data_IF_350354816309
#
_entry.id   IF_350354816309
#
_cell.length_a   1.000
_cell.length_b   1.000
_cell.length_c   1.000
_cell.angle_alpha   90.00
_cell.angle_beta   90.00
_cell.angle_gamma   90.00
#
_symmetry.space_group_name_H-M   'P 1'
#
loop_
_entity.id
_entity.type
_entity.pdbx_description
1 polymer ?
#
# COMPACT_ATOMS: atom_id res chain seq x y z
N UNK A 1 15.98 -15.59 28.13
CA UNK A 1 15.07 -14.31 29.43
C UNK A 1 14.71 -13.15 28.67
N UNK A 2 13.05 -13.09 27.96
CA UNK A 2 12.57 -12.23 26.94
C UNK A 2 13.24 -10.55 26.56
N UNK A 3 14.06 -10.33 25.56
CA UNK A 3 14.14 -9.41 25.12
C UNK A 3 12.80 -8.78 24.68
N UNK A 4 11.73 -7.81 24.91
CA UNK A 4 10.99 -7.25 24.84
C UNK A 4 11.22 -6.13 23.72
N UNK A 5 10.61 -7.50 22.46
CA UNK A 5 11.00 -6.41 21.58
C UNK A 5 9.76 -5.14 21.91
N UNK A 6 10.59 -3.66 21.92
CA UNK A 6 9.88 -2.50 21.23
C UNK A 6 9.01 -2.45 20.31
N UNK A 7 8.07 -3.02 20.10
CA UNK A 7 7.24 -3.72 19.05
C UNK A 7 7.00 -1.53 18.77
N UNK A 8 7.65 -1.30 17.59
CA UNK A 8 6.88 0.33 17.51
C UNK A 8 5.68 -0.12 16.50
N UNK A 9 4.77 0.35 17.11
CA UNK A 9 3.69 -0.47 15.96
C UNK A 9 3.13 0.09 15.11
N UNK A 10 2.94 -0.19 14.28
CA UNK A 10 2.88 0.67 12.61
C UNK A 10 1.59 1.33 12.59
N UNK A 11 2.35 2.61 12.53
CA UNK A 11 1.69 3.42 11.89
C UNK A 11 0.25 3.85 11.19
N UNK A 12 -0.25 2.86 10.96
CA UNK A 12 -1.79 2.52 10.73
C UNK A 12 -2.95 2.91 11.56
N UNK A 13 -2.18 2.67 12.83
CA UNK A 13 -3.34 3.34 13.65
C UNK A 13 -3.45 4.66 14.59
N UNK A 14 -2.44 5.47 13.66
CA UNK A 14 -2.26 6.97 14.13
C UNK A 14 -2.31 7.76 12.83
N UNK A 15 -3.57 8.18 12.91
CA UNK A 15 -3.20 9.45 12.24
C UNK A 15 -2.51 11.03 12.83
N UNK A 16 -1.63 10.67 12.35
CA UNK A 16 -0.38 11.53 12.71
C UNK A 16 -0.46 12.64 12.61
N UNK A 17 -0.54 13.87 12.73
CA UNK A 17 -0.84 15.28 12.43
C UNK A 17 0.77 16.10 12.37
N UNK A 18 1.35 15.91 12.05
CA UNK A 18 2.89 16.50 11.59
C UNK A 18 3.56 15.79 10.33
N UNK A 19 3.91 16.97 9.59
CA UNK A 19 4.45 16.84 8.29
C UNK A 19 6.30 16.70 8.22
N UNK A 20 6.49 17.85 9.67
CA UNK A 20 7.87 17.86 10.28
C UNK A 20 8.31 16.91 10.86
N UNK A 21 7.51 15.88 11.58
CA UNK A 21 8.08 14.40 11.98
C UNK A 21 7.94 13.47 11.02
N UNK A 22 7.32 13.10 9.66
CA UNK A 22 7.78 12.51 8.72
C UNK A 22 8.49 13.18 7.79
N UNK A 23 9.27 14.36 7.56
CA UNK A 23 10.08 14.73 6.99
C UNK A 23 11.95 14.51 8.05
N UNK A 24 11.66 14.65 9.37
CA UNK A 24 12.70 14.62 10.49
C UNK A 24 12.95 12.81 9.78
N UNK A 25 12.29 11.98 10.32
CA UNK A 25 12.15 10.40 10.29
C UNK A 25 12.41 9.72 8.49
N UNK A 26 12.30 10.81 7.42
CA UNK A 26 12.58 10.47 6.74
C UNK A 26 14.07 10.87 6.12
N UNK A 27 14.54 12.10 6.64
CA UNK A 27 15.92 12.26 7.04
C UNK A 27 16.79 11.18 7.86
N UNK A 28 16.44 11.05 8.76
CA UNK A 28 17.28 9.97 9.80
C UNK A 28 17.24 8.45 9.45
N UNK A 29 16.36 7.92 8.88
CA UNK A 29 16.38 6.27 7.95
C UNK A 29 17.06 6.93 6.52
N UNK A 30 18.20 6.93 6.25
CA UNK A 30 18.79 6.54 5.09
C UNK A 30 18.99 5.10 5.08
N UNK A 31 18.43 4.46 5.70
CA UNK A 31 18.70 2.86 5.02
C UNK A 31 17.65 2.60 3.41
N UNK A 32 18.42 1.94 2.64
CA UNK A 32 18.39 1.63 1.55
C UNK A 32 16.73 2.02 1.18
N UNK A 33 15.97 2.61 0.19
CA UNK A 33 14.61 2.64 0.29
C UNK A 33 14.83 1.71 -0.90
N UNK A 34 13.61 1.01 -0.92
CA UNK A 34 12.97 -0.10 -1.64
C UNK A 34 11.53 0.14 -2.32
N UNK A 35 11.71 0.15 -3.09
CA UNK A 35 10.45 -0.17 -4.90
C UNK A 35 10.24 -1.10 -5.10
N UNK A 36 8.76 -0.92 -4.55
CA UNK A 36 7.86 -2.16 -4.86
C UNK A 36 6.85 -1.65 -6.14
N UNK A 37 6.26 -3.01 -6.72
CA UNK A 37 5.27 -2.65 -7.83
C UNK A 37 4.10 -2.99 -7.47
N UNK A 38 3.27 -2.43 -7.18
CA UNK A 38 1.45 -2.77 -6.95
C UNK A 38 1.00 -2.28 -7.41
N UNK A 39 -0.32 -2.90 -7.54
CA UNK A 39 -1.86 -2.70 -8.37
C UNK A 39 -2.56 -1.71 -7.56
N UNK A 40 -3.31 -0.84 -8.51
CA UNK A 40 -4.33 -0.06 -7.38
C UNK A 40 -5.52 -0.96 -7.88
N UNK A 41 -6.20 -0.88 -6.62
CA UNK A 41 -7.61 -1.58 -6.59
C UNK A 41 -8.75 -0.79 -6.53
N UNK A 42 -8.40 0.16 -5.65
CA UNK A 42 -9.37 1.38 -5.03
C UNK A 42 -8.80 2.41 -4.73
N UNK A 43 -9.94 3.30 -3.99
CA UNK A 43 -9.57 5.13 -4.48
C UNK A 43 -10.11 5.28 -3.29
N UNK A 44 -10.06 6.71 -2.59
CA UNK A 44 -10.36 7.30 -1.40
C UNK A 44 -10.61 8.79 -1.99
N UNK A 45 -11.61 9.23 -2.15
CA UNK A 45 -12.12 11.15 -2.45
C UNK A 45 -12.36 11.68 -0.85
N UNK A 46 -12.35 13.26 -1.22
CA UNK A 46 -12.38 13.65 -0.12
C UNK A 46 -13.60 14.11 0.54
N UNK A 47 -14.62 13.97 1.75
CA UNK A 47 -16.08 13.99 1.83
C UNK A 47 -15.91 15.68 1.51
N UNK A 48 -15.35 16.43 1.68
CA UNK A 48 -15.77 17.90 1.60
C UNK A 48 -15.07 18.38 0.24
N UNK A 49 -14.90 17.90 -0.82
CA UNK A 49 -14.92 17.99 -1.77
C UNK A 49 -15.36 17.54 -3.02
N UNK A 50 -17.01 18.22 -2.91
CA UNK A 50 -17.97 17.71 -3.46
C UNK A 50 -17.91 18.56 -5.12
N UNK A 51 -16.87 18.95 -5.09
CA UNK A 51 -16.58 19.78 -6.41
C UNK A 51 -15.60 19.32 -7.20
N UNK A 52 -15.01 18.28 -6.68
CA UNK A 52 -13.41 17.87 -7.28
C UNK A 52 -13.61 16.19 -7.52
N UNK A 53 -14.11 15.70 -8.18
CA UNK A 53 -14.05 14.50 -8.82
C UNK A 53 -12.34 13.78 -8.57
N UNK A 54 -11.32 14.19 -8.02
CA UNK A 54 -10.26 14.03 -8.07
C UNK A 54 -10.11 12.93 -6.81
N UNK A 55 -9.24 11.74 -6.98
CA UNK A 55 -8.87 10.78 -5.73
C UNK A 55 -7.71 11.60 -5.02
N UNK A 56 -7.98 10.98 -3.62
CA UNK A 56 -6.63 11.40 -2.59
C UNK A 56 -6.26 10.67 -1.91
N UNK A 57 -6.17 9.53 -1.86
CA UNK A 57 -5.37 8.54 -1.53
C UNK A 57 -6.06 6.84 -2.56
N UNK A 58 -5.16 5.98 -2.56
CA UNK A 58 -4.74 4.75 -3.46
C UNK A 58 -4.84 3.92 -2.79
N UNK A 59 -5.88 3.11 -2.84
CA UNK A 59 -5.29 1.38 -2.01
C UNK A 59 -4.79 0.59 -3.08
N UNK A 60 -3.49 -0.13 -2.80
CA UNK A 60 -2.64 -1.07 -3.57
C UNK A 60 -2.63 -2.11 -2.82
N UNK A 61 -2.55 -3.09 -3.67
CA UNK A 61 -2.32 -4.43 -3.57
C UNK A 61 -1.04 -5.11 -3.90
N UNK A 62 -0.53 -6.31 -3.52
CA UNK A 62 0.17 -7.60 -3.83
C UNK A 62 -0.54 -8.43 -4.93
N UNK A 63 0.56 -9.03 -5.55
CA UNK A 63 -0.58 -10.54 -6.45
C UNK A 63 0.58 -11.39 -5.06
N UNK A 64 -0.45 -12.65 -4.96
CA UNK A 64 -0.41 -14.03 -4.75
C UNK A 64 -0.87 -15.22 -5.48
N UNK A 65 0.66 -15.11 -6.39
CA UNK A 65 0.82 -16.27 -7.57
C UNK A 65 0.03 -17.34 -7.15
N UNK A 66 0.16 -17.96 -5.90
CA UNK A 66 -0.74 -19.57 -5.55
C UNK A 66 -1.80 -19.17 -5.30
N UNK A 67 -2.64 -18.00 -4.88
CA UNK A 67 -4.42 -18.02 -4.73
C UNK A 67 -4.60 -17.39 -5.86
N UNK A 68 -4.21 -16.61 -6.71
CA UNK A 68 -4.26 -15.50 -7.95
C UNK A 68 -5.33 -14.73 -7.35
N UNK A 69 -5.06 -14.15 -5.95
CA UNK A 69 -5.74 -12.98 -5.24
C UNK A 69 -5.38 -11.97 -4.90
N UNK A 70 -5.63 -10.45 -5.11
CA UNK A 70 -4.56 -9.52 -4.99
C UNK A 70 -4.83 -8.59 -2.99
N UNK A 71 -4.18 -9.06 -2.64
CA UNK A 71 -4.09 -8.72 -1.03
C UNK A 71 -3.61 -7.27 -0.66
N UNK A 72 -4.32 -6.54 -0.15
CA UNK A 72 -4.29 -4.81 -0.17
C UNK A 72 -2.72 -5.02 1.34
N UNK A 73 -2.11 -4.31 0.90
CA UNK A 73 -0.94 -3.93 1.13
C UNK A 73 -0.89 -2.50 2.22
N UNK A 74 -1.41 -1.46 1.18
CA UNK A 74 -1.22 0.01 1.60
C UNK A 74 -2.02 0.68 1.54
N UNK A 75 -2.24 2.05 1.75
CA UNK A 75 -3.14 3.43 0.98
C UNK A 75 -1.86 4.11 0.88
N UNK A 76 -2.09 4.79 -0.39
CA UNK A 76 -1.22 5.71 -0.79
C UNK A 76 -1.72 6.83 -1.23
N UNK A 77 -1.09 8.06 -0.51
CA UNK A 77 -1.39 9.56 -1.12
C UNK A 77 -0.49 10.85 -0.71
N UNK A 78 0.56 9.87 -0.90
CA UNK A 78 1.80 11.23 -0.76
C UNK A 78 2.51 10.80 -1.64
N UNK A 79 3.39 11.41 -2.48
CA UNK A 79 4.16 11.62 -3.67
C UNK A 79 3.31 12.03 -5.00
N UNK A 80 1.90 12.36 -5.27
CA UNK A 80 1.00 12.41 -6.12
C UNK A 80 1.50 14.09 -6.06
N UNK A 81 1.95 14.97 -7.39
CA UNK A 81 1.45 16.69 -8.00
C UNK A 81 0.21 16.60 -7.60
N UNK A 82 -0.64 18.00 -7.94
CA UNK A 82 -2.09 18.03 -8.31
C UNK A 82 -2.36 17.90 -9.92
N UNK A 83 -1.25 18.00 -10.68
CA UNK A 83 -1.44 17.55 -12.12
C UNK A 83 -1.81 16.17 -12.14
N UNK A 84 -0.87 15.70 -11.48
CA UNK A 84 -0.87 14.09 -11.87
C UNK A 84 -2.32 13.50 -10.85
N UNK A 85 -2.58 14.09 -10.05
CA UNK A 85 -3.79 13.90 -9.49
C UNK A 85 -5.14 14.17 -10.27
N UNK A 86 -5.31 14.74 -11.12
CA UNK A 86 -6.22 15.21 -11.98
C UNK A 86 -6.09 14.30 -13.28
N UNK A 87 -4.94 14.25 -13.60
CA UNK A 87 -4.80 13.33 -14.63
C UNK A 87 -4.90 11.49 -14.21
N UNK A 88 -4.47 10.96 -13.18
CA UNK A 88 -4.60 9.86 -12.62
C UNK A 88 -6.51 9.60 -12.35
N UNK A 89 -7.01 11.17 -11.93
CA UNK A 89 -8.45 10.57 -11.57
C UNK A 89 -9.24 10.65 -12.89
N UNK A 90 -8.94 11.66 -13.55
CA UNK A 90 -9.50 11.37 -15.05
C UNK A 90 -9.42 9.91 -15.74
N UNK A 91 -8.08 9.37 -15.78
CA UNK A 91 -7.95 8.07 -16.22
C UNK A 91 -8.85 6.55 -15.93
N UNK A 92 -8.23 7.13 -14.31
CA UNK A 92 -8.95 5.62 -13.25
C UNK A 92 -10.73 5.69 -13.45
N UNK A 93 -10.66 6.73 -13.82
CA UNK A 93 -12.98 7.31 -13.30
C UNK A 93 -12.90 6.33 -14.79
N UNK A 94 -12.66 6.07 -15.87
CA UNK A 94 -13.08 5.24 -16.49
C UNK A 94 -12.67 3.66 -16.04
N UNK A 95 -12.10 3.43 -15.59
CA UNK A 95 -11.84 1.89 -14.62
C UNK A 95 -12.72 1.45 -13.86
N UNK A 96 -13.36 1.92 -13.15
CA UNK A 96 -14.47 1.92 -12.29
C UNK A 96 -15.55 0.74 -12.64
N UNK A 97 -15.59 0.07 -11.28
CA UNK A 97 -16.50 -1.38 -11.24
C UNK A 97 -17.36 -0.70 -10.12
N UNK A 98 -18.31 -1.46 -9.76
CA UNK A 98 -19.54 -1.13 -9.28
C UNK A 98 -19.04 -1.48 -7.58
N UNK A 99 -18.23 -3.07 -7.55
CA UNK A 99 -18.51 -3.74 -6.54
C UNK A 99 -16.94 -4.55 -6.60
N UNK A 100 -16.33 -4.42 -5.53
CA UNK A 100 -14.90 -5.64 -5.51
C UNK A 100 -14.92 -6.91 -5.96
N UNK A 101 -13.67 -7.07 -6.79
CA UNK A 101 -13.67 -8.77 -7.84
C UNK A 101 -13.44 -9.62 -6.40
N UNK A 102 -13.89 -10.78 -6.61
CA UNK A 102 -14.28 -11.58 -5.35
C UNK A 102 -12.99 -12.20 -5.22
N UNK A 103 -11.79 -11.75 -6.29
CA UNK A 103 -10.20 -12.16 -6.02
C UNK A 103 -8.94 -11.04 -4.80
N UNK A 104 -10.02 -10.02 -4.56
CA UNK A 104 -9.57 -9.03 -3.90
C UNK A 104 -9.97 -9.59 -2.27
N UNK A 105 -8.59 -9.16 -1.50
CA UNK A 105 -8.47 -9.53 -0.10
C UNK A 105 -7.94 -8.31 0.71
N UNK A 106 -9.00 -7.40 1.37
CA UNK A 106 -8.93 -6.43 1.83
C UNK A 106 -9.18 -5.97 3.71
N UNK A 107 -9.44 -5.31 4.03
CA UNK A 107 -10.12 -5.17 5.39
C UNK A 107 -11.37 -4.55 4.75
N UNK A 108 -12.54 -5.18 5.92
CA UNK A 108 -13.76 -4.07 5.86
C UNK A 108 -13.95 -3.16 6.64
N UNK A 109 -12.92 -3.31 7.46
CA UNK A 109 -13.29 -1.69 8.14
C UNK A 109 -12.42 -0.76 7.44
N UNK A 110 -11.93 -0.87 6.24
CA UNK A 110 -10.97 0.12 5.47
C UNK A 110 -11.10 -0.35 3.60
N UNK A 111 -12.73 -0.66 3.52
CA UNK A 111 -13.43 -0.29 2.39
C UNK A 111 -12.63 1.07 1.50
N UNK A 112 -12.86 0.69 0.39
CA UNK A 112 -12.35 2.01 -0.46
C UNK A 112 -13.80 1.97 -0.91
N UNK A 113 -13.65 3.95 -1.10
CA UNK A 113 -15.01 4.03 -1.72
C UNK A 113 -15.50 4.26 -3.00
N UNK A 114 -14.50 3.66 -4.20
CA UNK A 114 -14.54 3.64 -5.20
C UNK A 114 -13.56 2.18 -5.84
N UNK A 115 -13.86 1.38 -6.43
CA UNK A 115 -13.42 0.29 -6.84
C UNK A 115 -12.88 0.25 -8.30
N UNK A 116 -11.77 -0.50 -8.57
CA UNK A 116 -11.21 -0.44 -10.25
C UNK A 116 -10.96 -2.06 -10.33
N UNK A 117 -10.59 -1.92 -11.80
CA UNK A 117 -10.23 -3.43 -12.26
C UNK A 117 -8.31 -3.41 -12.26
N UNK A 118 -8.25 -4.36 -12.12
CA UNK A 118 -6.49 -4.28 -11.54
C UNK A 118 -5.53 -3.83 -12.90
N UNK A 119 -5.57 -2.92 -13.60
CA UNK A 119 -4.94 -2.91 -14.85
C UNK A 119 -3.60 -2.31 -14.25
N UNK A 120 -3.99 -0.57 -13.59
CA UNK A 120 -2.80 0.28 -13.17
C UNK A 120 -2.06 -0.24 -11.88
N UNK A 121 -0.70 -0.03 -12.56
CA UNK A 121 0.80 -0.30 -11.69
C UNK A 121 1.56 0.34 -11.02
N UNK A 122 1.23 1.13 -9.75
CA UNK A 122 2.38 1.63 -9.17
C UNK A 122 3.40 1.56 -8.55
N UNK A 123 3.95 2.15 -8.71
CA UNK A 123 5.81 1.91 -8.20
C UNK A 123 5.55 3.38 -7.08
N UNK A 124 6.21 1.93 -5.93
CA UNK A 124 6.02 2.88 -4.36
C UNK A 124 7.29 2.80 -3.88
N UNK A 125 7.76 3.89 -3.48
CA UNK A 125 9.11 3.86 -2.41
C UNK A 125 8.57 3.82 -1.43
N UNK A 126 9.23 2.81 -0.18
CA UNK A 126 9.41 2.13 0.57
C UNK A 126 10.20 2.27 2.10
N UNK A 127 9.98 2.61 3.08
CA UNK A 127 11.16 3.62 3.56
C UNK A 127 11.20 1.82 5.07
N UNK A 128 10.21 0.98 5.14
CA UNK A 128 9.94 -0.38 5.80
C UNK A 128 8.83 -0.85 5.85
N UNK A 129 9.01 -2.39 5.79
CA UNK A 129 7.95 -3.00 5.90
C UNK A 129 7.29 -3.75 7.06
N UNK A 130 6.76 -3.82 8.07
CA UNK A 130 6.00 -3.78 9.07
C UNK A 130 4.90 -4.84 9.10
N UNK A 131 4.45 -5.42 10.73
CA UNK A 131 3.56 -6.23 10.81
C UNK A 131 2.50 -5.79 11.17
N UNK A 132 1.43 -5.66 10.00
CA UNK A 132 -0.36 -4.74 10.18
C UNK A 132 -1.20 -5.97 11.16
N UNK A 133 -1.94 -5.54 11.34
CA UNK A 133 -3.22 -6.40 11.83
C UNK A 133 -4.61 -6.03 10.76
N UNK A 134 -4.13 -4.83 10.02
CA UNK A 134 -5.08 -4.78 9.23
C UNK A 134 -4.83 -5.49 7.69
N UNK A 135 -4.21 -4.88 7.30
CA UNK A 135 -3.62 -5.72 5.42
C UNK A 135 -2.98 -7.38 6.29
N UNK A 136 -3.38 -7.84 4.49
CA UNK A 136 -3.39 -9.61 5.16
C UNK A 136 -2.67 -10.04 4.43
N UNK A 137 -2.14 -9.47 3.44
CA UNK A 137 -0.57 -10.07 2.52
C UNK A 137 0.06 -10.72 3.65
N UNK A 138 0.75 -12.03 3.10
CA UNK A 138 1.41 -12.90 4.19
C UNK A 138 0.78 -12.97 5.71
N UNK A 139 -0.28 -13.08 6.12
CA UNK A 139 -1.11 -13.52 7.21
C UNK A 139 -1.15 -14.50 7.61
N UNK A 140 -0.24 -14.47 8.75
CA UNK A 140 0.05 -15.38 9.86
C UNK A 140 1.11 -15.89 9.33
N UNK A 141 1.88 -15.69 8.75
CA UNK A 141 3.61 -16.02 8.08
C UNK A 141 4.36 -15.73 9.51
N UNK A 142 4.46 -14.78 10.09
CA UNK A 142 5.64 -14.26 11.42
C UNK A 142 4.69 -14.17 12.03
N UNK A 143 3.82 -13.61 12.67
CA UNK A 143 3.01 -13.76 13.43
C UNK A 143 0.88 -14.12 13.63
N UNK A 144 0.23 -14.69 14.00
CA UNK A 144 -0.71 -15.30 13.97
C UNK A 144 -1.38 -13.94 14.21
N UNK A 145 -2.33 -13.73 13.41
CA UNK A 145 -3.25 -12.18 13.32
C UNK A 145 -2.73 -11.03 12.81
N UNK A 146 -1.55 -11.25 12.31
CA UNK A 146 -0.67 -10.07 11.52
C UNK A 146 -0.53 -10.78 10.13
N UNK A 147 -0.84 -9.53 9.01
CA UNK A 147 -0.13 -10.02 8.28
C UNK A 147 1.11 -8.27 7.42
N UNK A 148 1.67 -8.05 6.23
CA UNK A 148 2.33 -7.15 6.44
C UNK A 148 2.05 -5.67 6.04
N UNK A 149 2.26 -4.53 6.38
CA UNK A 149 2.10 -3.29 5.65
C UNK A 149 3.39 -3.19 5.51
N UNK A 150 3.09 -1.56 4.56
CA UNK A 150 4.33 -0.52 4.49
C UNK A 150 4.60 0.39 5.15
N UNK A 151 5.45 0.82 5.41
CA UNK A 151 5.56 2.48 6.45
C UNK A 151 5.90 2.99 5.33
N UNK A 152 5.51 4.18 5.68
CA UNK A 152 5.67 5.49 4.81
C UNK A 152 6.12 5.33 3.24
N UNK A 153 4.49 4.62 2.71
CA UNK A 153 4.36 4.50 0.99
C UNK A 153 4.89 6.02 0.53
N UNK A 154 5.37 6.02 -0.60
CA UNK A 154 5.50 7.34 -1.46
C UNK A 154 5.76 6.57 -2.86
N UNK A 155 4.11 7.31 -3.87
CA UNK A 155 4.30 7.19 -5.22
C UNK A 155 5.41 7.77 -5.66
N UNK A 156 6.21 7.04 -6.51
CA UNK A 156 7.37 7.47 -7.68
C UNK A 156 6.59 7.23 -8.75
N UNK A 157 6.22 6.26 -9.34
CA UNK A 157 5.60 6.88 -11.01
C UNK A 157 4.52 5.60 -11.29
N UNK A 158 3.91 5.86 -12.59
CA UNK A 158 2.89 4.91 -12.65
C UNK A 158 3.79 3.36 -14.04
N UNK A 159 3.70 2.53 -13.89
CA UNK A 159 4.28 1.59 -15.41
C UNK A 159 3.22 1.12 -16.22
N UNK A 160 3.50 1.70 -16.70
CA UNK A 160 2.56 1.72 -17.63
C UNK A 160 2.47 0.44 -18.99
N UNK A 161 3.74 -0.12 -18.56
CA UNK A 161 3.81 -1.42 -19.73
C UNK A 161 3.75 -2.59 -18.74
N UNK A 162 3.61 -2.33 -17.80
CA UNK A 162 3.87 -3.99 -17.27
C UNK A 162 2.47 -4.26 -16.57
N UNK A 163 2.54 -5.82 -16.79
CA UNK A 163 1.14 -6.38 -16.55
C UNK A 163 0.92 -6.92 -15.02
N UNK A 164 -0.79 -6.95 -14.31
CA UNK A 164 -0.65 -7.16 -13.65
C UNK A 164 -0.61 -8.57 -12.58
N UNK A 165 -0.15 -9.23 -13.54
CA UNK A 165 0.41 -10.61 -13.36
C UNK A 165 2.15 -10.69 -12.73
N UNK A 166 2.89 -9.76 -13.14
CA UNK A 166 4.30 -9.48 -13.21
C UNK A 166 4.42 -8.51 -11.34
N UNK A 167 3.49 -7.92 -11.03
CA UNK A 167 4.01 -7.02 -9.48
C UNK A 167 4.66 -8.30 -8.57
N UNK A 168 4.82 -6.96 -7.94
CA UNK A 168 6.10 -7.70 -6.83
C UNK A 168 4.46 -8.62 -5.99
N UNK A 169 4.97 -9.77 -5.61
CA UNK A 169 4.60 -10.83 -5.23
C UNK A 169 4.42 -11.00 -3.37
N UNK A 170 3.30 -11.41 -3.09
CA UNK A 170 3.20 -11.74 -1.61
C UNK A 170 4.08 -12.46 -1.46
N UNK A 171 5.18 -13.42 -1.74
CA UNK A 171 6.11 -14.17 -1.08
C UNK A 171 7.76 -13.53 -1.28
N UNK A 172 7.96 -12.54 -2.32
CA UNK A 172 9.10 -11.11 -2.49
C UNK A 172 8.76 -10.42 -1.26
N UNK A 173 7.98 -9.83 -0.80
CA UNK A 173 7.26 -8.96 0.76
C UNK A 173 7.57 -9.72 1.54
N UNK A 174 7.69 -11.26 1.45
CA UNK A 174 7.45 -11.68 3.09
C UNK A 174 9.24 -12.27 3.20
N UNK A 175 10.00 -12.23 1.85
CA UNK A 175 11.50 -12.70 1.73
C UNK A 175 12.42 -11.15 2.01
N UNK A 176 11.55 -10.27 1.37
CA UNK A 176 12.12 -8.46 1.77
C UNK A 176 11.71 -8.38 3.42
N UNK A 177 10.79 -8.11 3.67
CA UNK A 177 10.51 -8.47 5.23
C UNK A 177 11.76 -9.47 6.06
N UNK A 178 12.12 -10.33 5.46
CA UNK A 178 13.32 -11.25 6.57
C UNK A 178 14.52 -10.47 6.53
N UNK A 179 14.93 -10.14 4.82
CA UNK A 179 15.91 -9.78 4.42
C UNK A 179 16.17 -8.21 5.98
N UNK A 180 14.99 -7.68 6.07
CA UNK A 180 15.27 -6.05 6.77
C UNK A 180 15.00 -6.04 8.38
N UNK A 181 14.71 -7.71 8.69
CA UNK A 181 14.67 -7.75 10.01
C UNK A 181 15.38 -9.04 10.60
N UNK A 182 16.49 -9.12 9.45
CA UNK A 182 18.07 -10.15 9.64
C UNK A 182 17.25 -11.45 10.65
N UNK A 183 15.94 -12.07 10.17
CA UNK A 183 16.11 -13.30 9.89
C UNK A 183 16.27 -14.46 9.25
N UNK A 184 17.63 -14.98 9.82
CA UNK A 184 18.67 -15.83 9.05
C UNK A 184 18.55 -17.18 10.08
#
# INVERSE_FOLDING_TARGET
MSQDEEQIPCPLDFSFKSSLLIQKFETEHCKQLRELTLVVIGAFRKQSDNMSNNFTKFMVACLDKSSGKYFSVCMVGTGFTQELREDLSSRLSQLIIPEPLENYVFNKDQMAEVWFRPVTIFEIQVADICLSGIHKAGFGVFKEGSGLGLRFPRFVKERKFMKPEDITTVDELIKLYKIMNNYY
#
